data_IF_684503471554
#
_entry.id   IF_684503471554
#
_cell.length_a   1.000
_cell.length_b   1.000
_cell.length_c   1.000
_cell.angle_alpha   90.00
_cell.angle_beta   90.00
_cell.angle_gamma   90.00
#
_symmetry.space_group_name_H-M   'P 1'
#
loop_
_entity.id
_entity.type
_entity.pdbx_description
1 polymer ?
#
# COMPACT_ATOMS: atom_id res chain seq x y z
N UNK A 1 37.04 25.43 28.94
CA UNK A 1 36.12 24.25 30.05
C UNK A 1 34.84 24.13 28.75
N UNK A 2 35.37 22.96 27.96
CA UNK A 2 34.61 22.20 26.79
C UNK A 2 33.31 21.28 27.85
N UNK A 3 32.52 21.77 26.81
CA UNK A 3 31.41 20.84 27.07
C UNK A 3 30.55 20.82 26.09
N UNK A 4 31.29 19.63 25.33
CA UNK A 4 30.70 18.92 24.05
C UNK A 4 29.21 18.45 24.47
N UNK A 5 27.99 18.77 24.51
CA UNK A 5 26.62 17.73 24.83
C UNK A 5 26.85 16.65 23.89
N UNK A 6 27.06 15.50 23.69
CA UNK A 6 26.68 14.67 22.70
C UNK A 6 25.47 14.58 23.42
N UNK A 7 24.21 14.58 22.13
CA UNK A 7 22.82 14.33 21.99
C UNK A 7 22.61 12.97 21.48
N UNK A 8 22.49 11.34 22.07
CA UNK A 8 22.29 10.50 21.47
C UNK A 8 21.00 10.66 20.22
N UNK A 9 20.67 11.15 19.73
CA UNK A 9 19.95 10.45 18.29
C UNK A 9 18.76 8.98 18.70
N UNK A 10 17.85 9.15 19.98
CA UNK A 10 17.22 8.06 19.64
C UNK A 10 16.04 7.80 18.64
N UNK A 11 16.52 7.11 17.92
CA UNK A 11 15.48 6.69 16.35
C UNK A 11 14.50 5.91 17.69
N UNK A 12 12.99 6.17 17.57
CA UNK A 12 12.50 5.32 18.71
C UNK A 12 11.91 4.12 18.09
N UNK A 13 12.65 3.45 16.60
CA UNK A 13 12.00 2.44 15.57
C UNK A 13 13.13 1.31 15.91
N UNK A 14 14.33 1.70 16.55
CA UNK A 14 15.15 1.18 16.91
C UNK A 14 15.58 -0.48 18.11
N UNK A 15 14.68 0.18 18.62
CA UNK A 15 14.47 -0.40 20.29
C UNK A 15 14.06 -1.67 20.66
N UNK A 16 13.26 -1.99 19.99
CA UNK A 16 11.94 -3.24 19.94
C UNK A 16 12.26 -4.54 19.21
N UNK A 17 13.90 -4.79 18.56
CA UNK A 17 13.62 -5.93 17.50
C UNK A 17 14.55 -6.27 18.25
N UNK A 18 15.51 -6.06 19.00
CA UNK A 18 17.05 -6.76 18.95
C UNK A 18 16.33 -8.07 20.23
N UNK A 19 16.31 -9.33 20.27
CA UNK A 19 16.37 -10.64 21.29
C UNK A 19 15.02 -11.02 21.72
N UNK A 20 14.28 -11.84 20.63
CA UNK A 20 13.52 -12.94 21.47
C UNK A 20 13.36 -13.58 20.08
N UNK A 21 14.11 -15.15 20.65
CA UNK A 21 13.85 -16.26 19.69
C UNK A 21 12.12 -16.56 19.37
N UNK A 22 11.21 -16.11 19.74
CA UNK A 22 9.93 -16.21 19.16
C UNK A 22 9.95 -16.19 17.55
N UNK A 23 9.15 -17.33 17.32
CA UNK A 23 8.80 -17.41 15.76
C UNK A 23 7.50 -16.23 15.44
N UNK A 24 8.27 -15.31 14.06
CA UNK A 24 8.05 -14.27 13.75
C UNK A 24 6.67 -14.32 14.02
N UNK A 25 5.80 -13.24 14.84
CA UNK A 25 4.01 -13.53 14.55
C UNK A 25 3.67 -13.07 12.92
N UNK A 26 2.53 -13.96 12.15
CA UNK A 26 2.42 -14.01 11.94
C UNK A 26 2.24 -12.55 10.69
N UNK A 27 2.31 -12.72 9.73
CA UNK A 27 2.14 -10.80 9.18
C UNK A 27 0.79 -10.76 8.63
N UNK A 28 0.16 -10.45 9.08
CA UNK A 28 -1.80 -10.39 8.85
C UNK A 28 -2.27 -10.13 7.14
N UNK A 29 -1.02 -8.91 7.08
CA UNK A 29 -0.86 -8.49 5.88
C UNK A 29 -0.77 -9.75 4.58
N UNK A 30 0.07 -10.74 4.85
CA UNK A 30 -0.07 -11.97 3.63
C UNK A 30 -0.95 -13.00 4.33
N UNK A 31 -1.76 -13.44 5.79
CA UNK A 31 -2.54 -14.24 5.17
C UNK A 31 -3.10 -14.34 3.89
N UNK A 32 -3.58 -13.36 3.60
CA UNK A 32 -4.96 -13.50 2.23
C UNK A 32 -3.93 -14.54 1.54
N UNK A 33 -2.68 -14.24 0.93
CA UNK A 33 -2.08 -15.29 -0.02
C UNK A 33 -1.55 -16.22 0.08
N UNK A 34 -1.11 -16.85 1.88
CA UNK A 34 -0.81 -17.94 2.29
C UNK A 34 -0.73 -19.15 1.75
N UNK A 35 -2.38 -19.15 1.15
CA UNK A 35 -2.46 -20.87 0.31
C UNK A 35 -2.15 -20.79 -1.36
N UNK A 36 -1.86 -19.82 -1.20
CA UNK A 36 -1.19 -19.44 -3.01
C UNK A 36 0.22 -19.60 -3.68
N UNK A 37 1.10 -19.80 -1.79
CA UNK A 37 2.30 -19.48 -1.90
C UNK A 37 2.96 -20.65 -1.28
N UNK A 38 4.09 -21.01 -1.48
CA UNK A 38 5.03 -22.08 -0.79
C UNK A 38 5.08 -22.00 0.37
N UNK A 39 5.19 -22.68 1.45
CA UNK A 39 5.32 -22.49 3.00
C UNK A 39 6.26 -22.05 3.33
N UNK A 40 7.93 -22.19 2.48
CA UNK A 40 8.92 -22.23 2.62
C UNK A 40 9.71 -20.85 2.09
N UNK A 41 8.55 -20.02 0.91
CA UNK A 41 9.01 -19.39 0.27
C UNK A 41 8.01 -17.51 1.17
N UNK A 42 7.10 -18.15 1.78
CA UNK A 42 6.29 -17.57 3.12
C UNK A 42 7.70 -17.31 3.94
N UNK A 43 7.65 -18.43 5.01
CA UNK A 43 8.66 -18.55 5.84
C UNK A 43 10.31 -17.46 5.43
N UNK A 44 10.55 -17.65 4.30
CA UNK A 44 11.77 -16.87 3.72
C UNK A 44 11.43 -15.50 3.78
N UNK A 45 10.18 -15.21 3.15
CA UNK A 45 9.95 -13.46 2.92
C UNK A 45 9.76 -12.74 4.27
N UNK A 46 9.05 -13.42 5.65
CA UNK A 46 8.86 -13.33 6.42
C UNK A 46 10.02 -12.92 7.24
N UNK A 47 10.68 -13.90 7.36
CA UNK A 47 12.82 -13.69 7.88
C UNK A 47 13.20 -12.75 7.65
N UNK A 48 13.12 -12.10 6.38
CA UNK A 48 13.65 -10.98 5.19
C UNK A 48 13.12 -10.20 5.32
N UNK A 49 12.06 -9.84 5.47
CA UNK A 49 11.11 -9.25 5.99
C UNK A 49 11.15 -8.12 7.07
N UNK A 50 11.84 -9.03 8.24
CA UNK A 50 11.91 -8.71 9.31
C UNK A 50 13.40 -8.23 9.98
N UNK A 51 14.19 -8.54 9.26
CA UNK A 51 15.91 -8.19 8.64
C UNK A 51 15.73 -6.86 8.31
N UNK A 52 14.60 -6.51 7.18
CA UNK A 52 15.11 -5.40 6.54
C UNK A 52 13.96 -4.08 7.01
N UNK A 53 12.71 -4.36 7.76
CA UNK A 53 11.98 -3.72 8.28
C UNK A 53 11.04 -3.56 7.47
N UNK A 54 10.81 -4.04 6.50
CA UNK A 54 9.82 -4.11 5.55
C UNK A 54 8.56 -5.41 5.27
N UNK A 55 7.79 -4.97 4.63
CA UNK A 55 6.58 -5.76 4.59
C UNK A 55 6.91 -6.91 3.96
N UNK A 56 6.52 -8.26 4.30
CA UNK A 56 6.66 -9.66 3.92
C UNK A 56 6.08 -9.72 1.97
N UNK A 57 4.81 -8.64 1.97
CA UNK A 57 4.38 -8.94 0.81
C UNK A 57 5.26 -7.81 -0.26
N UNK A 58 5.96 -6.93 0.26
CA UNK A 58 7.00 -6.86 -0.63
C UNK A 58 8.52 -7.35 -1.23
N UNK A 59 8.18 -8.32 -0.13
CA UNK A 59 9.38 -9.23 -0.29
C UNK A 59 9.27 -10.44 -1.38
N UNK A 60 7.63 -10.78 -0.99
CA UNK A 60 7.03 -11.99 -2.26
C UNK A 60 6.75 -11.15 -3.83
N UNK A 61 6.69 -9.80 -3.65
CA UNK A 61 6.16 -9.34 -4.95
C UNK A 61 7.60 -8.94 -5.58
N UNK A 62 8.56 -8.76 -4.98
CA UNK A 62 9.56 -8.00 -5.58
C UNK A 62 10.49 -9.57 -5.83
N UNK A 63 10.50 -10.78 -4.95
CA UNK A 63 11.16 -12.14 -5.65
C UNK A 63 10.10 -12.61 -6.50
N UNK A 64 8.94 -12.35 -7.29
CA UNK A 64 8.42 -12.64 -8.69
C UNK A 64 7.73 -13.71 -8.03
N UNK A 65 7.66 -14.29 -6.34
CA UNK A 65 6.46 -14.85 -6.19
C UNK A 65 5.04 -14.94 -6.20
N UNK A 66 5.17 -13.67 -6.08
CA UNK A 66 3.35 -13.11 -5.86
C UNK A 66 3.50 -11.87 -6.99
N UNK A 67 2.25 -11.58 -7.73
CA UNK A 67 2.14 -10.16 -8.39
C UNK A 67 1.40 -8.88 -7.27
N UNK A 68 1.96 -8.23 -7.69
CA UNK A 68 0.89 -7.10 -6.41
C UNK A 68 -0.63 -6.91 -6.80
N UNK A 69 -0.86 -7.53 -8.55
CA UNK A 69 -2.01 -7.45 -8.63
C UNK A 69 -2.89 -8.63 -7.92
N UNK A 70 -2.44 -10.00 -7.95
CA UNK A 70 -2.87 -10.83 -7.27
C UNK A 70 -3.11 -10.63 -5.50
N UNK A 71 -1.94 -9.87 -5.45
CA UNK A 71 -1.85 -9.64 -3.86
C UNK A 71 -2.91 -8.82 -3.53
N UNK A 72 -3.21 -7.82 -4.22
CA UNK A 72 -4.10 -6.78 -3.96
C UNK A 72 -5.87 -7.29 -4.00
N UNK A 73 -5.85 -8.55 -4.90
CA UNK A 73 -7.31 -8.76 -4.69
C UNK A 73 -7.43 -10.30 -3.63
N UNK A 74 -7.00 -10.80 -3.23
CA UNK A 74 -6.74 -11.33 -2.20
C UNK A 74 -7.26 -10.02 -0.94
N UNK A 75 -5.87 -9.44 -1.01
CA UNK A 75 -5.68 -8.60 0.32
C UNK A 75 -7.07 -8.04 0.61
N UNK A 76 -7.88 -7.24 -0.96
CA UNK A 76 -9.16 -6.45 -1.02
C UNK A 76 -10.71 -7.50 -0.33
N UNK A 77 -10.04 -8.66 -0.77
CA UNK A 77 -11.12 -9.67 -0.93
C UNK A 77 -11.47 -10.26 0.99
N UNK A 78 -10.02 -10.45 1.51
CA UNK A 78 -9.37 -10.78 2.75
C UNK A 78 -10.29 -9.72 4.00
N UNK A 79 -10.22 -8.11 3.13
CA UNK A 79 -10.98 -7.11 3.62
C UNK A 79 -12.20 -6.66 3.48
N UNK A 80 -12.87 -7.28 2.68
CA UNK A 80 -14.70 -7.00 2.59
C UNK A 80 -14.40 -5.88 1.61
N UNK A 81 -13.57 -5.54 1.38
CA UNK A 81 -13.60 -4.79 0.44
C UNK A 81 -13.51 -4.98 -1.45
N UNK A 82 -13.15 -4.19 -2.57
CA UNK A 82 -12.92 -4.85 -3.67
C UNK A 82 -12.06 -4.43 -4.77
N UNK A 83 -11.32 -4.58 -5.38
CA UNK A 83 -10.32 -4.82 -6.24
C UNK A 83 -11.05 -3.82 -7.93
N UNK A 84 -9.84 -3.06 -7.64
CA UNK A 84 -10.55 -1.91 -9.12
C UNK A 84 -9.67 -1.34 -9.98
N UNK A 85 -10.10 -2.10 -11.14
CA UNK A 85 -9.11 -1.79 -12.39
C UNK A 85 -8.53 -0.56 -13.05
N UNK A 86 -9.70 0.35 -12.43
CA UNK A 86 -9.59 1.68 -13.12
C UNK A 86 -9.70 1.73 -14.68
N UNK A 87 -10.01 0.70 -15.02
CA UNK A 87 -10.00 0.79 -16.94
C UNK A 87 -11.24 0.88 -17.03
N UNK A 88 -11.96 2.15 -17.71
CA UNK A 88 -13.03 2.79 -18.64
C UNK A 88 -13.50 3.68 -17.90
N UNK A 89 -13.25 3.55 -16.12
CA UNK A 89 -13.23 5.08 -15.55
C UNK A 89 -13.24 6.53 -16.03
N UNK A 90 -13.93 7.20 -16.40
CA UNK A 90 -14.14 8.35 -17.39
C UNK A 90 -13.41 9.17 -16.14
N UNK A 91 -12.63 10.82 -17.01
CA UNK A 91 -12.04 11.51 -15.91
C UNK A 91 -13.34 12.52 -14.94
N UNK A 92 -14.33 12.46 -15.52
CA UNK A 92 -15.39 13.33 -14.82
C UNK A 92 -15.77 12.71 -13.37
N UNK A 93 -15.43 11.02 -13.40
CA UNK A 93 -16.05 10.55 -11.94
C UNK A 93 -14.50 10.46 -11.07
N UNK A 94 -13.77 11.14 -11.55
CA UNK A 94 -13.08 11.70 -10.93
C UNK A 94 -13.31 13.05 -10.20
N UNK A 95 -13.44 13.79 -8.93
CA UNK A 95 -14.36 15.06 -8.07
C UNK A 95 -12.48 15.75 -8.06
N UNK A 96 -11.30 15.84 -8.61
CA UNK A 96 -10.38 16.43 -8.60
C UNK A 96 -9.89 17.05 -9.49
N UNK A 97 -9.15 18.36 -9.40
CA UNK A 97 -8.72 18.96 -10.11
C UNK A 97 -7.22 17.73 -10.77
N UNK A 98 -6.61 18.61 -12.11
CA UNK A 98 -5.48 17.95 -12.43
C UNK A 98 -3.99 17.90 -11.52
N UNK A 99 -4.36 19.12 -11.19
CA UNK A 99 -2.99 19.58 -10.03
C UNK A 99 -3.14 18.25 -8.86
N UNK A 100 -4.47 18.93 -8.34
CA UNK A 100 -5.23 17.55 -6.94
C UNK A 100 -5.00 15.90 -7.48
N UNK A 101 -5.46 15.58 -8.59
CA UNK A 101 -5.09 14.40 -8.86
C UNK A 101 -4.17 13.62 -9.07
N UNK A 102 -2.74 14.62 -9.47
CA UNK A 102 -1.09 14.26 -9.36
C UNK A 102 -1.12 14.15 -7.90
N UNK A 103 -1.10 14.61 -7.03
CA UNK A 103 -0.79 14.67 -5.78
C UNK A 103 -1.11 13.62 -5.12
N UNK A 104 -2.51 13.41 -5.32
CA UNK A 104 -3.40 12.62 -4.47
C UNK A 104 -2.78 10.75 -5.24
N UNK A 105 -2.34 10.90 -6.36
CA UNK A 105 -1.68 9.22 -6.96
C UNK A 105 -0.52 9.36 -6.33
N UNK A 106 0.34 10.07 -5.86
CA UNK A 106 1.64 10.49 -5.81
C UNK A 106 1.56 9.86 -4.35
N UNK A 107 0.37 10.24 -3.49
CA UNK A 107 0.13 9.72 -1.65
C UNK A 107 -0.17 8.27 -2.08
N UNK A 108 -1.22 7.47 -3.50
CA UNK A 108 -1.14 6.15 -3.37
C UNK A 108 -2.82 5.97 -3.26
N UNK A 109 -3.38 7.31 -3.55
CA UNK A 109 -4.85 7.40 -2.98
C UNK A 109 -5.51 8.35 -3.82
N UNK A 110 -7.20 7.99 -4.37
CA UNK A 110 -7.89 8.71 -5.70
C UNK A 110 -9.39 7.80 -5.58
N UNK A 111 -9.96 9.78 -4.72
CA UNK A 111 -11.47 9.42 -4.77
C UNK A 111 -11.88 9.02 -6.19
N UNK A 112 -13.02 8.60 -6.44
CA UNK A 112 -13.46 8.12 -7.71
C UNK A 112 -15.35 7.59 -7.47
N UNK A 113 -16.16 8.40 -8.09
CA UNK A 113 -17.35 8.01 -7.88
C UNK A 113 -17.78 6.47 -9.08
N UNK A 114 -18.41 5.30 -8.70
CA UNK A 114 -18.46 4.27 -9.01
C UNK A 114 -20.41 4.44 -8.78
N UNK A 115 -20.68 4.19 -9.79
CA UNK A 115 -22.31 3.70 -9.71
C UNK A 115 -23.09 4.80 -8.53
N UNK A 116 -22.74 6.17 -8.94
CA UNK A 116 -23.40 7.40 -7.88
C UNK A 116 -22.74 7.20 -6.46
N UNK A 117 -21.69 6.49 -6.19
CA UNK A 117 -21.22 6.62 -4.77
C UNK A 117 -19.72 6.53 -4.97
N UNK A 118 -19.19 7.66 -3.65
CA UNK A 118 -17.50 7.93 -3.99
C UNK A 118 -16.68 7.05 -3.20
N UNK A 119 -15.72 6.24 -3.71
CA UNK A 119 -14.83 5.51 -3.36
C UNK A 119 -13.36 5.85 -3.34
N UNK A 120 -12.74 5.35 -1.75
CA UNK A 120 -11.46 5.65 -1.90
C UNK A 120 -10.21 4.45 -2.50
N UNK A 121 -10.18 4.73 -3.57
CA UNK A 121 -9.22 3.70 -4.37
C UNK A 121 -7.65 4.07 -3.96
N UNK A 122 -7.41 3.25 -3.36
CA UNK A 122 -5.84 3.10 -2.77
C UNK A 122 -4.95 2.19 -3.62
N UNK A 123 -3.96 2.53 -3.88
CA UNK A 123 -2.63 1.43 -3.82
C UNK A 123 -1.30 1.60 -3.10
N UNK A 124 -1.80 0.41 -2.07
CA UNK A 124 -0.95 0.76 -0.55
C UNK A 124 0.16 0.40 -0.79
N UNK A 125 1.58 1.36 -0.38
CA UNK A 125 2.95 1.23 -0.63
C UNK A 125 3.21 1.20 0.85
N UNK A 126 4.39 0.52 0.91
CA UNK A 126 5.14 0.40 2.10
C UNK A 126 4.37 -0.36 3.26
N UNK A 127 4.51 0.58 4.82
CA UNK A 127 3.88 -0.01 5.47
C UNK A 127 1.83 0.25 5.53
N UNK A 128 1.23 1.01 3.92
CA UNK A 128 -0.12 1.25 3.93
C UNK A 128 -1.05 0.55 3.80
N UNK A 129 -0.33 -0.94 3.95
CA UNK A 129 -1.36 -1.89 3.48
C UNK A 129 -1.77 -2.50 5.08
N UNK A 130 -0.65 -2.27 6.08
CA UNK A 130 -0.73 -2.89 7.43
C UNK A 130 -1.29 -1.99 8.18
N UNK A 131 -1.27 -0.58 7.56
CA UNK A 131 -2.42 0.69 8.53
C UNK A 131 -3.89 0.27 8.25
N UNK A 132 -4.11 0.07 6.62
CA UNK A 132 -5.27 -0.18 6.14
C UNK A 132 -6.10 -1.48 6.86
N UNK A 133 -5.23 -2.47 6.93
CA UNK A 133 -5.95 -3.69 7.85
C UNK A 133 -6.18 -3.15 9.13
N UNK A 134 -5.39 -2.88 9.60
CA UNK A 134 -5.56 -2.42 11.75
C UNK A 134 -6.66 -1.24 11.41
N UNK A 135 -7.21 -0.34 10.27
CA UNK A 135 -8.08 0.64 10.21
C UNK A 135 -9.39 -0.17 9.94
N UNK A 136 -9.53 -1.26 9.00
CA UNK A 136 -10.43 -1.63 8.71
C UNK A 136 -10.95 -3.25 9.83
N UNK A 137 -9.84 -3.76 10.32
CA UNK A 137 -10.35 -4.43 11.22
C UNK A 137 -10.76 -4.02 12.57
N UNK A 138 -10.26 -2.71 13.35
CA UNK A 138 -10.78 -2.04 13.99
C UNK A 138 -12.74 -1.85 13.67
N UNK A 139 -13.09 -1.21 12.70
CA UNK A 139 -13.93 -0.89 12.63
C UNK A 139 -14.32 -1.64 10.96
N UNK A 140 -15.05 -3.24 10.56
CA UNK A 140 -14.99 -3.41 9.45
C UNK A 140 -16.44 -2.84 8.31
N UNK A 141 -16.93 -2.15 9.28
CA UNK A 141 -18.17 -0.90 7.95
C UNK A 141 -17.51 -0.09 7.16
N UNK A 142 -15.93 0.51 7.41
CA UNK A 142 -14.87 0.99 6.60
C UNK A 142 -14.85 0.48 5.09
N UNK A 143 -14.46 -1.03 5.45
CA UNK A 143 -13.97 -1.83 4.26
C UNK A 143 -14.98 -1.02 3.08
N UNK A 144 -16.43 -0.76 3.32
CA UNK A 144 -17.47 -0.45 1.88
C UNK A 144 -16.65 0.69 1.21
N UNK A 145 -16.20 2.02 1.63
CA UNK A 145 -15.57 2.93 1.31
C UNK A 145 -14.31 2.67 0.46
N UNK A 146 -13.54 1.64 0.85
CA UNK A 146 -12.30 1.73 -0.13
C UNK A 146 -12.18 0.75 -1.26
N UNK A 147 -11.76 1.22 -2.56
CA UNK A 147 -11.39 0.00 -3.36
C UNK A 147 -9.72 -0.44 -3.48
N UNK A 148 -8.98 -1.50 -3.40
CA UNK A 148 -7.63 -1.53 -3.85
C UNK A 148 -7.23 -1.60 -5.16
N UNK A 149 -6.20 -0.95 -5.61
CA UNK A 149 -5.71 -1.19 -7.16
C UNK A 149 -4.11 -1.49 -6.82
N UNK A 150 -3.09 -1.54 -8.08
CA UNK A 150 -2.26 -1.63 -8.35
C UNK A 150 -1.77 -0.03 -8.20
N UNK A 151 -0.29 0.05 -7.77
CA UNK A 151 0.71 1.79 -8.18
C UNK A 151 0.44 1.95 -9.68
N UNK A 152 0.88 0.52 -10.69
CA UNK A 152 0.63 0.99 -12.02
C UNK A 152 -0.54 0.66 -12.62
N UNK A 153 -1.70 0.89 -12.02
CA UNK A 153 -3.04 1.57 -12.27
C UNK A 153 -3.28 2.44 -12.12
N UNK A 154 -2.91 2.85 -10.71
CA UNK A 154 -2.74 4.24 -10.73
C UNK A 154 -2.57 5.26 -11.04
N UNK A 155 -1.16 5.20 -11.70
CA UNK A 155 -0.24 5.90 -12.22
C UNK A 155 -0.39 5.91 -13.83
N UNK A 156 -1.33 4.80 -14.33
CA UNK A 156 -1.81 5.25 -15.59
C UNK A 156 -2.94 5.42 -15.89
N UNK A 157 -4.13 5.65 -15.24
CA UNK A 157 -5.08 6.55 -15.12
C UNK A 157 -4.59 7.90 -14.92
N UNK A 158 -3.73 8.30 -14.25
CA UNK A 158 -3.31 9.80 -13.36
C UNK A 158 -2.83 10.27 -15.37
N UNK A 159 -1.14 9.24 -15.47
CA UNK A 159 -1.36 9.61 -16.85
C UNK A 159 -1.33 10.16 -18.51
N UNK A 160 -3.08 9.19 -18.40
CA UNK A 160 -3.87 9.10 -19.22
C UNK A 160 -4.89 10.21 -19.14
N UNK A 161 -4.68 10.85 -17.77
CA UNK A 161 -5.80 12.11 -17.97
C UNK A 161 -5.01 13.26 -17.59
N UNK A 162 -3.88 13.38 -16.46
CA UNK A 162 -3.28 14.28 -16.50
C UNK A 162 -1.94 14.61 -17.18
N UNK A 163 -1.51 14.27 -18.29
CA UNK A 163 -0.22 14.04 -19.45
C UNK A 163 -0.19 15.83 -19.42
N UNK A 164 -0.95 16.65 -19.75
CA UNK A 164 -1.01 17.66 -19.93
C UNK A 164 -0.19 18.36 -18.77
N UNK A 165 -1.01 18.51 -17.80
CA UNK A 165 -1.04 19.25 -16.30
C UNK A 165 0.65 18.64 -16.43
N UNK A 166 1.03 17.58 -16.00
CA UNK A 166 2.29 17.00 -15.75
C UNK A 166 3.17 17.65 -16.32
N UNK A 167 3.25 17.86 -18.35
CA UNK A 167 4.21 18.23 -18.81
C UNK A 167 4.63 19.38 -18.66
N UNK A 168 3.26 20.57 -18.69
CA UNK A 168 3.68 21.82 -18.17
C UNK A 168 4.04 22.07 -16.64
N UNK A 169 4.69 20.94 -15.68
CA UNK A 169 4.91 21.45 -14.45
C UNK A 169 6.52 21.04 -14.65
N UNK A 170 6.62 20.00 -15.50
CA UNK A 170 7.81 19.23 -15.71
C UNK A 170 8.80 20.90 -16.21
N UNK A 171 8.26 21.76 -17.13
CA UNK A 171 8.56 22.70 -17.88
C UNK A 171 9.07 23.91 -17.33
N UNK A 172 8.68 23.58 -15.62
CA UNK A 172 9.21 24.98 -14.68
C UNK A 172 10.40 24.75 -13.77
#
# INVERSE_FOLDING_TARGET
VDVTADSPSINPWSAEYADSGATPAPCPAIDCVRSLIAADAIEAAERRAAAMGIGADRVLIVAGELSEEVYLRAFATALGAAFESLDGIAREFCPLTDQRLIESAAAGMLPVEIDRELYLVVAPRGGAARRIWRLIEENPARARWFRFTSAERLNRFVLHYASKAIAARAAR
#
